data_IF_670808715698
#
_entry.id   IF_670808715698
#
_cell.length_a   1.000
_cell.length_b   1.000
_cell.length_c   1.000
_cell.angle_alpha   90.00
_cell.angle_beta   90.00
_cell.angle_gamma   90.00
#
_symmetry.space_group_name_H-M   'P 1'
#
loop_
_entity.id
_entity.type
_entity.pdbx_description
1 polymer ?
#
# COMPACT_ATOMS: atom_id res chain seq x y z
N UNK A 1 2.84 -34.38 57.47
CA UNK A 1 2.20 -35.44 56.41
C UNK A 1 1.11 -34.87 55.17
N UNK A 2 0.27 -34.05 55.96
CA UNK A 2 -0.22 -33.28 55.23
C UNK A 2 -0.56 -32.13 54.65
N UNK A 3 0.51 -31.24 54.78
CA UNK A 3 0.76 -30.19 54.11
C UNK A 3 0.89 -30.98 52.31
N UNK A 4 1.93 -31.89 52.22
CA UNK A 4 2.24 -32.24 50.90
C UNK A 4 0.99 -33.22 50.39
N UNK A 5 0.70 -33.63 50.64
CA UNK A 5 -1.06 -34.29 50.08
C UNK A 5 -1.15 -32.74 49.46
N UNK A 6 -2.02 -31.85 50.12
CA UNK A 6 -2.44 -30.79 49.89
C UNK A 6 -1.77 -29.69 48.43
N UNK A 7 -0.62 -30.01 48.52
CA UNK A 7 0.32 -29.24 47.56
C UNK A 7 0.52 -29.83 45.95
N UNK A 8 0.54 -31.27 46.34
CA UNK A 8 0.49 -32.41 45.24
C UNK A 8 -1.22 -31.91 44.49
N UNK A 9 -2.04 -31.80 45.64
CA UNK A 9 -3.67 -32.26 44.48
C UNK A 9 -3.52 -30.67 44.06
N UNK A 10 -2.93 -29.59 44.37
CA UNK A 10 -2.91 -27.95 44.08
C UNK A 10 -2.44 -28.17 42.61
N UNK A 11 -1.15 -28.82 42.41
CA UNK A 11 -0.59 -29.24 40.98
C UNK A 11 -1.01 -30.02 40.22
N UNK A 12 -1.63 -30.94 40.54
CA UNK A 12 -2.60 -31.46 39.89
C UNK A 12 -3.65 -31.26 38.96
N UNK A 13 -4.40 -30.03 39.90
CA UNK A 13 -5.90 -29.51 39.24
C UNK A 13 -5.47 -28.48 38.44
N UNK A 14 -4.11 -27.39 38.77
CA UNK A 14 -3.15 -27.04 37.97
C UNK A 14 -2.69 -27.16 35.98
N UNK A 15 -2.79 -28.10 36.40
CA UNK A 15 -2.19 -29.03 35.36
C UNK A 15 -3.40 -30.07 34.98
N UNK A 16 -4.16 -29.85 35.27
CA UNK A 16 -5.48 -30.60 34.36
C UNK A 16 -6.42 -29.25 33.87
N UNK A 17 -6.17 -28.02 34.56
CA UNK A 17 -6.64 -26.54 34.27
C UNK A 17 -6.05 -26.41 33.09
N UNK A 18 -4.59 -26.58 33.00
CA UNK A 18 -4.03 -25.98 31.64
C UNK A 18 -3.80 -26.58 30.66
N UNK A 19 -4.00 -28.20 30.50
CA UNK A 19 -4.93 -29.27 29.68
C UNK A 19 -5.69 -28.63 28.87
N UNK A 20 -6.79 -28.41 29.82
CA UNK A 20 -8.30 -28.26 29.30
C UNK A 20 -8.36 -26.55 28.33
N UNK A 21 -7.71 -25.75 29.29
CA UNK A 21 -7.47 -24.37 28.71
C UNK A 21 -6.39 -24.45 27.28
N UNK A 22 -5.85 -25.80 26.93
CA UNK A 22 -5.09 -25.89 25.42
C UNK A 22 -5.71 -26.39 24.66
N UNK A 23 -6.73 -27.69 24.90
CA UNK A 23 -7.94 -28.13 24.29
C UNK A 23 -8.52 -26.84 23.89
N UNK A 24 -8.98 -25.95 24.76
CA UNK A 24 -9.88 -25.20 24.09
C UNK A 24 -9.79 -24.25 23.10
N UNK A 25 -8.16 -23.85 23.28
CA UNK A 25 -7.43 -23.38 22.93
C UNK A 25 -7.28 -23.66 21.26
N UNK A 26 -6.58 -24.63 21.08
CA UNK A 26 -6.63 -25.39 19.70
C UNK A 26 -8.60 -25.59 18.93
N UNK A 27 -9.10 -25.73 19.85
CA UNK A 27 -10.36 -26.41 19.09
C UNK A 27 -10.75 -24.84 18.59
N UNK A 28 -10.88 -23.41 19.74
CA UNK A 28 -11.09 -22.30 18.64
C UNK A 28 -10.85 -22.01 17.87
N UNK A 29 -8.97 -22.06 17.45
CA UNK A 29 -8.38 -21.87 16.35
C UNK A 29 -8.61 -22.83 15.44
N UNK A 30 -9.32 -24.08 15.60
CA UNK A 30 -9.44 -24.77 14.07
C UNK A 30 -10.77 -24.04 13.70
N UNK A 31 -11.70 -23.72 14.69
CA UNK A 31 -13.12 -23.57 14.33
C UNK A 31 -13.19 -22.01 13.49
N UNK A 32 -12.62 -21.06 14.43
CA UNK A 32 -11.64 -19.91 13.22
C UNK A 32 -11.39 -19.57 12.21
N UNK A 33 -10.60 -20.99 12.09
CA UNK A 33 -9.97 -21.64 10.50
C UNK A 33 -10.30 -21.47 9.80
N UNK A 34 -11.79 -22.86 10.28
CA UNK A 34 -12.64 -23.56 9.09
C UNK A 34 -13.89 -22.30 8.66
N UNK A 35 -14.19 -21.40 10.07
CA UNK A 35 -15.34 -20.15 9.27
C UNK A 35 -14.17 -19.16 8.40
N UNK A 36 -13.17 -18.96 8.39
CA UNK A 36 -12.02 -18.32 7.66
C UNK A 36 -12.43 -18.84 6.01
N UNK A 37 -11.89 -20.22 6.17
CA UNK A 37 -11.74 -21.15 4.80
C UNK A 37 -13.42 -21.03 4.34
N UNK A 38 -14.76 -21.07 5.51
CA UNK A 38 -15.88 -21.06 4.64
C UNK A 38 -16.05 -19.93 3.86
N UNK A 39 -16.07 -18.58 4.77
CA UNK A 39 -15.79 -17.51 3.63
C UNK A 39 -15.27 -16.90 2.93
N UNK A 40 -14.28 -17.55 2.92
CA UNK A 40 -13.22 -17.33 1.41
C UNK A 40 -14.28 -18.15 0.36
N UNK A 41 -14.58 -19.90 0.24
CA UNK A 41 -14.98 -19.82 -0.86
C UNK A 41 -16.38 -19.40 -1.27
N UNK A 42 -17.07 -18.81 -0.33
CA UNK A 42 -18.42 -18.32 -0.29
C UNK A 42 -18.07 -16.86 -1.37
N UNK A 43 -17.24 -15.68 -0.63
CA UNK A 43 -16.52 -14.67 -1.18
C UNK A 43 -16.16 -14.86 -2.73
N UNK A 44 -15.41 -16.18 -2.79
CA UNK A 44 -15.03 -16.35 -4.39
C UNK A 44 -16.46 -16.92 -5.17
N UNK A 45 -17.33 -17.76 -4.51
CA UNK A 45 -18.20 -17.97 -5.62
C UNK A 45 -19.41 -17.24 -5.87
N UNK A 46 -19.42 -16.39 -4.75
CA UNK A 46 -20.24 -14.62 -5.63
C UNK A 46 -19.37 -13.82 -6.50
N UNK A 47 -18.08 -13.88 -6.60
CA UNK A 47 -17.27 -12.86 -7.09
C UNK A 47 -17.22 -13.82 -8.40
N UNK A 48 -17.16 -15.57 -8.33
CA UNK A 48 -17.37 -16.11 -9.84
C UNK A 48 -18.79 -15.80 -10.65
N UNK A 49 -20.31 -15.62 -9.94
CA UNK A 49 -21.22 -15.73 -10.30
C UNK A 49 -21.71 -14.40 -11.00
N UNK A 50 -20.82 -13.31 -10.34
CA UNK A 50 -20.83 -11.93 -10.78
C UNK A 50 -20.13 -11.81 -12.27
N UNK A 51 -18.77 -12.02 -12.20
CA UNK A 51 -18.53 -12.29 -13.59
C UNK A 51 -18.97 -12.96 -14.63
N UNK A 52 -19.73 -14.26 -14.48
CA UNK A 52 -20.65 -14.59 -15.50
C UNK A 52 -21.83 -13.62 -15.55
N UNK A 53 -22.07 -13.16 -14.37
CA UNK A 53 -23.09 -12.18 -14.88
C UNK A 53 -22.59 -10.69 -15.64
N UNK A 54 -21.64 -10.53 -15.72
CA UNK A 54 -21.09 -9.39 -16.42
C UNK A 54 -21.06 -9.63 -17.48
N UNK A 55 -20.34 -11.15 -18.00
CA UNK A 55 -19.83 -11.34 -19.29
C UNK A 55 -21.16 -11.68 -19.95
N UNK A 56 -22.64 -12.40 -19.40
CA UNK A 56 -23.67 -12.35 -20.00
C UNK A 56 -24.04 -11.13 -20.32
N UNK A 57 -24.20 -10.18 -19.68
CA UNK A 57 -24.70 -8.89 -20.17
C UNK A 57 -24.06 -8.20 -21.14
N UNK A 58 -22.79 -8.30 -21.27
CA UNK A 58 -21.82 -7.66 -22.27
C UNK A 58 -21.63 -8.67 -23.92
N UNK A 59 -21.98 -9.83 -23.72
CA UNK A 59 -22.59 -10.24 -24.98
C UNK A 59 -24.08 -9.74 -25.36
N UNK A 60 -24.75 -9.61 -24.68
CA UNK A 60 -25.76 -8.99 -24.82
C UNK A 60 -25.81 -7.63 -25.67
N UNK A 61 -24.94 -6.79 -24.74
CA UNK A 61 -25.11 -5.52 -25.37
C UNK A 61 -24.26 -5.73 -26.80
N UNK A 62 -23.11 -6.45 -26.63
CA UNK A 62 -22.48 -6.49 -28.18
C UNK A 62 -23.40 -6.96 -29.17
N UNK A 63 -24.06 -7.77 -28.92
CA UNK A 63 -24.91 -8.24 -30.06
C UNK A 63 -26.13 -6.86 -30.47
N UNK A 64 -26.77 -6.44 -29.60
CA UNK A 64 -27.05 -4.78 -29.55
C UNK A 64 -26.65 -4.15 -30.78
N UNK A 65 -25.55 -3.86 -30.41
CA UNK A 65 -24.59 -2.84 -30.42
C UNK A 65 -24.13 -3.40 -32.12
N UNK A 66 -24.21 -4.91 -32.47
CA UNK A 66 -23.79 -5.27 -33.87
C UNK A 66 -25.48 -5.14 -34.81
N UNK A 67 -26.66 -5.14 -34.19
CA UNK A 67 -28.12 -5.07 -34.74
C UNK A 67 -27.95 -3.45 -34.87
N UNK A 68 -27.76 -2.75 -34.32
CA UNK A 68 -27.93 -1.19 -34.44
C UNK A 68 -26.73 -1.01 -35.46
N UNK A 69 -25.89 -1.25 -35.58
CA UNK A 69 -24.62 -1.33 -36.65
C UNK A 69 -25.17 -1.43 -37.91
N UNK A 70 -25.49 -2.88 -38.17
CA UNK A 70 -26.16 -3.31 -39.07
C UNK A 70 -27.54 -2.29 -39.76
N UNK A 71 -28.09 -1.81 -39.30
CA UNK A 71 -29.59 -0.74 -39.41
C UNK A 71 -29.14 0.40 -39.61
N UNK A 72 -28.13 0.93 -38.84
CA UNK A 72 -27.53 2.44 -39.88
C UNK A 72 -26.76 2.03 -40.67
N UNK A 73 -25.83 1.00 -40.57
CA UNK A 73 -24.51 0.49 -41.76
C UNK A 73 -25.10 0.68 -43.06
N UNK A 74 -26.68 -0.04 -42.95
CA UNK A 74 -27.34 -0.19 -44.01
C UNK A 74 -28.43 1.22 -44.73
N UNK A 75 -28.30 2.27 -43.83
CA UNK A 75 -28.10 3.91 -44.55
C UNK A 75 -27.33 4.48 -44.85
N UNK A 76 -26.11 4.12 -44.84
CA UNK A 76 -24.96 4.54 -45.38
C UNK A 76 -24.70 4.44 -47.12
N UNK A 77 -26.26 4.45 -47.67
CA UNK A 77 -26.50 4.50 -49.27
C UNK A 77 -26.46 5.98 -49.70
N UNK A 78 -25.97 6.51 -49.42
CA UNK A 78 -25.88 8.08 -49.54
C UNK A 78 -24.47 8.94 -50.07
N UNK A 79 -24.45 9.50 -50.94
CA UNK A 79 -22.88 10.24 -51.26
C UNK A 79 -22.86 11.59 -50.15
N UNK A 80 -22.12 11.25 -49.24
CA UNK A 80 -21.34 12.39 -48.42
C UNK A 80 -20.48 13.33 -49.22
N UNK A 81 -20.29 14.60 -48.93
CA UNK A 81 -19.46 15.08 -49.71
C UNK A 81 -17.96 14.74 -49.40
N UNK A 82 -16.43 14.55 -50.51
CA UNK A 82 -15.50 14.24 -50.25
C UNK A 82 -15.00 15.61 -49.60
N UNK A 83 -14.56 15.42 -48.47
CA UNK A 83 -13.29 16.32 -47.87
C UNK A 83 -12.48 15.83 -47.89
N UNK A 84 -11.43 15.97 -48.70
CA UNK A 84 -9.83 15.86 -48.32
C UNK A 84 -8.80 16.13 -47.12
N UNK A 85 -8.15 15.06 -46.89
CA UNK A 85 -7.25 15.49 -45.25
C UNK A 85 -6.04 16.33 -45.68
N UNK A 86 -6.80 17.70 -45.40
CA UNK A 86 -5.57 18.53 -45.31
C UNK A 86 -6.36 20.26 -44.93
N UNK A 87 -6.15 20.44 -43.82
CA UNK A 87 -6.40 22.01 -43.30
C UNK A 87 -7.41 21.20 -42.24
N UNK A 88 -7.07 20.49 -41.21
CA UNK A 88 -7.73 20.78 -39.63
C UNK A 88 -6.23 20.73 -38.42
N UNK A 89 -5.11 21.78 -39.07
CA UNK A 89 -4.32 22.42 -38.05
C UNK A 89 -4.91 23.44 -37.54
N UNK A 90 -6.19 23.80 -37.24
CA UNK A 90 -6.34 25.01 -36.21
C UNK A 90 -7.80 25.33 -35.44
N UNK A 91 -7.19 24.45 -33.86
CA UNK A 91 -8.28 24.63 -32.94
C UNK A 91 -8.95 25.92 -32.67
N UNK A 92 -10.03 26.09 -33.24
CA UNK A 92 -11.33 27.09 -32.53
C UNK A 92 -11.78 26.73 -31.09
N UNK A 93 -11.53 27.42 -30.35
CA UNK A 93 -12.36 27.95 -28.72
C UNK A 93 -13.80 26.87 -28.51
N UNK A 94 -14.20 26.68 -27.17
CA UNK A 94 -15.25 26.54 -26.85
C UNK A 94 -16.10 25.33 -25.79
N UNK A 95 -15.44 25.52 -24.69
CA UNK A 95 -16.77 24.96 -23.83
C UNK A 95 -16.72 25.83 -22.32
N UNK A 96 -18.25 26.11 -21.82
CA UNK A 96 -18.74 27.04 -20.89
C UNK A 96 -18.35 26.36 -19.70
N UNK A 97 -18.09 27.19 -18.74
CA UNK A 97 -18.37 27.08 -17.11
C UNK A 97 -20.09 28.41 -16.77
N UNK A 98 -20.88 27.27 -16.32
CA UNK A 98 -21.76 27.97 -15.70
C UNK A 98 -21.64 29.04 -14.48
N UNK A 99 -22.41 30.18 -15.18
CA UNK A 99 -22.63 31.08 -13.78
C UNK A 99 -23.10 30.74 -12.32
N UNK A 100 -23.32 31.77 -11.34
CA UNK A 100 -23.81 32.37 -10.65
C UNK A 100 -23.26 32.62 -9.36
N UNK A 101 -23.69 33.64 -8.28
CA UNK A 101 -23.26 35.02 -9.02
C UNK A 101 -22.59 35.84 -8.13
N UNK A 102 -21.88 36.99 -8.98
CA UNK A 102 -21.02 38.10 -8.23
C UNK A 102 -21.16 38.58 -6.69
N UNK A 103 -20.10 38.81 -6.24
CA UNK A 103 -20.09 40.23 -5.59
C UNK A 103 -18.58 40.74 -5.62
N UNK A 104 -19.24 42.11 -6.41
CA UNK A 104 -18.23 43.53 -6.76
C UNK A 104 -17.44 44.14 -5.36
N UNK A 105 -16.30 44.00 -4.88
CA UNK A 105 -15.97 45.36 -4.80
C UNK A 105 -14.26 45.14 -5.25
N UNK A 106 -14.32 46.87 -6.12
CA UNK A 106 -13.28 47.34 -6.28
C UNK A 106 -12.59 48.31 -4.87
N UNK A 107 -11.32 48.32 -4.62
CA UNK A 107 -10.27 48.93 -5.96
C UNK A 107 -9.12 49.22 -4.69
N UNK A 108 -7.69 49.82 -5.20
CA UNK A 108 -6.71 50.70 -5.34
C UNK A 108 -5.56 49.91 -4.94
N UNK A 109 -4.44 49.89 -5.74
CA UNK A 109 -2.95 49.81 -5.09
C UNK A 109 -2.51 50.64 -3.80
N UNK A 110 -1.47 51.09 -3.65
CA UNK A 110 -0.25 51.40 -3.52
C UNK A 110 0.85 50.99 -2.38
N UNK A 111 1.92 51.11 -2.60
CA UNK A 111 3.24 50.61 -2.20
C UNK A 111 3.85 49.76 -1.33
N UNK A 112 4.90 49.63 -1.45
CA UNK A 112 5.84 48.55 -0.74
C UNK A 112 6.18 49.60 0.96
N UNK A 113 7.52 49.32 1.50
CA UNK A 113 7.63 48.27 1.78
C UNK A 113 7.49 48.06 3.86
N UNK A 114 8.10 46.71 4.45
CA UNK A 114 9.05 46.89 5.39
C UNK A 114 8.90 46.16 6.91
N UNK A 115 9.48 45.26 7.42
CA UNK A 115 9.93 44.76 8.28
C UNK A 115 9.02 44.19 9.61
N UNK A 116 9.36 42.28 9.46
CA UNK A 116 9.37 41.64 11.03
C UNK A 116 8.65 41.83 12.12
N UNK A 117 7.54 41.27 12.17
CA UNK A 117 7.17 40.88 14.00
C UNK A 117 7.01 39.17 13.80
N UNK A 118 7.32 38.77 15.22
CA UNK A 118 7.41 37.25 15.41
C UNK A 118 5.80 36.84 15.92
N UNK A 119 5.51 35.53 15.53
CA UNK A 119 4.43 34.98 15.18
C UNK A 119 4.87 34.01 16.66
N UNK A 120 3.81 34.33 18.10
CA UNK A 120 3.97 34.16 18.98
C UNK A 120 3.20 32.57 18.44
N UNK A 121 3.46 31.13 18.93
CA UNK A 121 3.14 30.07 19.15
C UNK A 121 1.77 29.63 20.12
N UNK A 122 0.52 29.78 19.92
CA UNK A 122 -0.39 29.29 20.90
C UNK A 122 -0.31 27.76 20.98
N UNK A 123 -0.19 28.04 22.46
CA UNK A 123 0.08 26.22 23.02
C UNK A 123 -1.48 25.68 22.65
N UNK A 124 -1.12 24.55 21.77
CA UNK A 124 -2.57 23.84 21.39
C UNK A 124 -2.50 22.97 22.35
N UNK A 125 -3.82 23.22 22.86
CA UNK A 125 -4.70 22.25 24.04
C UNK A 125 -4.75 20.78 23.22
N UNK A 126 -4.51 19.56 23.77
CA UNK A 126 -4.71 18.66 23.10
C UNK A 126 -6.21 18.16 23.42
N UNK A 127 -7.38 18.11 22.55
CA UNK A 127 -8.71 18.06 22.94
C UNK A 127 -8.96 16.23 22.25
N UNK A 128 -8.66 15.58 23.70
CA UNK A 128 -8.40 14.05 23.28
C UNK A 128 -9.82 13.27 22.55
N UNK A 129 -10.16 14.03 21.55
CA UNK A 129 -11.98 13.42 21.29
C UNK A 129 -11.57 13.80 19.73
N UNK A 130 -10.70 14.26 18.55
CA UNK A 130 -10.35 14.48 17.31
C UNK A 130 -9.80 12.78 17.50
N UNK A 131 -10.49 11.68 17.04
CA UNK A 131 -9.96 10.40 16.99
C UNK A 131 -9.85 10.57 15.26
N UNK A 132 -8.40 10.88 14.53
CA UNK A 132 -8.45 10.71 13.46
C UNK A 132 -9.10 8.97 13.03
N UNK A 133 -9.58 8.34 12.29
CA UNK A 133 -9.53 7.01 12.18
C UNK A 133 -8.77 6.65 11.10
N UNK A 134 -7.42 6.64 11.40
CA UNK A 134 -6.60 5.74 10.27
C UNK A 134 -6.28 4.73 9.92
N UNK A 135 -7.00 4.22 8.67
CA UNK A 135 -7.77 2.74 8.37
C UNK A 135 -6.57 2.44 7.57
N UNK A 136 -6.25 0.88 7.81
CA UNK A 136 -4.80 0.71 7.15
C UNK A 136 -4.92 0.74 5.51
N UNK A 137 -3.89 0.47 4.52
CA UNK A 137 -4.11 0.66 3.44
C UNK A 137 -4.33 -0.60 2.74
N UNK A 138 -4.50 -0.56 1.53
CA UNK A 138 -4.81 -2.05 1.25
C UNK A 138 -3.15 -2.38 -0.12
N UNK A 139 -2.91 -3.64 1.40
CA UNK A 139 -1.48 -3.92 0.32
C UNK A 139 -1.53 -4.87 -0.85
N UNK A 140 -2.50 -5.38 -1.51
CA UNK A 140 -2.33 -5.87 -2.06
C UNK A 140 -2.89 -4.40 -3.71
N UNK A 141 -3.44 -3.60 -3.45
CA UNK A 141 -3.58 -2.34 -4.27
C UNK A 141 -1.79 -1.85 -4.71
N UNK A 142 -1.35 -1.67 -3.30
CA UNK A 142 0.19 -0.90 -3.28
C UNK A 142 0.88 -1.87 -4.04
N UNK A 143 0.99 -3.57 -3.60
CA UNK A 143 1.85 -3.84 -5.02
C UNK A 143 1.48 -3.95 -6.10
N UNK A 144 0.09 -3.91 -6.48
CA UNK A 144 -0.36 -3.98 -8.35
C UNK A 144 0.34 -2.79 -8.66
N UNK A 145 0.03 -1.92 -7.84
CA UNK A 145 0.95 -0.64 -7.83
C UNK A 145 2.53 -0.63 -8.58
N UNK A 146 3.30 -1.18 -7.58
CA UNK A 146 4.38 -0.88 -7.65
C UNK A 146 5.29 -1.72 -8.65
N UNK A 147 4.04 -3.15 -9.04
CA UNK A 147 4.33 -4.31 -10.37
C UNK A 147 4.09 -3.56 -11.16
N UNK A 148 3.25 -2.54 -11.43
CA UNK A 148 3.12 -2.09 -12.72
C UNK A 148 3.81 -0.70 -13.00
N UNK A 149 4.08 -0.03 -11.71
CA UNK A 149 5.66 1.22 -11.83
C UNK A 149 6.81 0.51 -12.31
N UNK A 150 7.34 -0.86 -11.78
CA UNK A 150 8.57 -1.93 -11.72
C UNK A 150 8.30 -2.59 -13.14
N UNK A 151 7.35 -2.60 -13.85
CA UNK A 151 7.39 -3.74 -14.79
C UNK A 151 7.96 -3.80 -15.64
N UNK A 152 8.88 -3.15 -16.25
CA UNK A 152 10.28 -3.06 -17.35
C UNK A 152 11.43 -3.88 -16.30
N UNK A 153 11.42 -3.17 -15.05
CA UNK A 153 12.50 -4.25 -14.30
C UNK A 153 12.12 -5.58 -13.52
N UNK A 154 11.04 -6.28 -13.79
CA UNK A 154 10.65 -7.26 -13.13
C UNK A 154 10.47 -8.34 -14.38
N UNK A 155 10.78 -7.78 -15.48
CA UNK A 155 11.03 -9.07 -16.59
C UNK A 155 12.30 -10.04 -16.51
N UNK A 156 11.91 -11.40 -16.38
CA UNK A 156 12.67 -12.28 -15.92
C UNK A 156 13.93 -12.27 -16.84
N UNK A 157 14.47 -11.28 -17.89
CA UNK A 157 15.60 -11.14 -18.45
C UNK A 157 16.48 -9.97 -18.04
N UNK A 158 15.53 -9.14 -17.33
CA UNK A 158 16.51 -8.24 -16.44
C UNK A 158 16.94 -8.26 -15.06
N UNK A 159 15.97 -8.99 -14.50
CA UNK A 159 16.03 -9.93 -13.12
C UNK A 159 17.56 -10.77 -12.99
N UNK A 160 17.41 -11.31 -14.16
CA UNK A 160 18.77 -12.43 -14.18
C UNK A 160 19.88 -12.11 -14.73
N UNK A 161 20.12 -11.00 -14.92
CA UNK A 161 21.23 -10.03 -15.79
C UNK A 161 21.68 -8.73 -14.24
N UNK A 162 22.81 -9.01 -13.78
CA UNK A 162 22.90 -7.65 -12.77
C UNK A 162 23.03 -6.59 -13.63
N UNK A 163 24.12 -6.52 -14.23
CA UNK A 163 23.93 -5.26 -15.53
C UNK A 163 23.12 -4.61 -16.63
N UNK A 164 22.06 -5.81 -16.40
CA UNK A 164 21.01 -5.09 -17.27
C UNK A 164 19.59 -4.53 -16.25
N UNK A 165 19.22 -5.77 -15.11
CA UNK A 165 19.36 -4.75 -13.97
C UNK A 165 19.08 -3.60 -13.77
N UNK A 166 21.17 -3.40 -13.34
CA UNK A 166 21.14 -2.07 -12.78
C UNK A 166 21.12 -0.58 -14.02
N UNK A 167 21.22 -0.94 -14.93
CA UNK A 167 21.30 -0.04 -16.45
C UNK A 167 19.45 0.20 -16.50
N UNK A 168 18.75 -1.00 -16.55
CA UNK A 168 17.07 -0.52 -16.82
C UNK A 168 16.60 0.57 -15.40
N UNK A 169 17.13 0.37 -14.32
CA UNK A 169 16.80 0.50 -13.21
C UNK A 169 17.51 2.69 -13.17
N UNK A 170 19.04 2.88 -13.54
CA UNK A 170 18.98 4.45 -14.31
C UNK A 170 18.42 4.95 -14.89
N UNK A 171 17.90 3.59 -16.41
CA UNK A 171 16.83 4.60 -16.82
C UNK A 171 15.60 5.20 -16.69
N UNK A 172 14.95 4.40 -15.08
CA UNK A 172 13.82 4.64 -14.58
C UNK A 172 13.86 5.71 -14.00
N UNK A 173 14.77 5.75 -13.41
CA UNK A 173 15.13 7.02 -12.35
C UNK A 173 14.28 8.46 -12.14
N UNK A 174 14.02 8.57 -13.99
CA UNK A 174 13.58 10.13 -13.95
C UNK A 174 12.08 9.61 -13.90
N UNK A 175 11.39 8.88 -14.23
CA UNK A 175 9.99 8.79 -14.28
C UNK A 175 9.49 8.29 -12.52
N UNK A 176 10.71 8.23 -11.82
CA UNK A 176 9.96 7.66 -10.39
C UNK A 176 9.83 8.03 -9.05
N UNK A 177 8.39 8.20 -8.76
CA UNK A 177 8.63 9.13 -7.38
C UNK A 177 9.70 9.48 -6.39
N UNK A 178 10.27 10.43 -5.58
CA UNK A 178 11.19 10.63 -4.72
C UNK A 178 11.51 9.70 -4.26
N UNK A 179 10.84 8.90 -3.43
CA UNK A 179 11.12 7.83 -2.28
C UNK A 179 11.05 6.67 -3.03
N UNK A 180 11.28 6.66 -4.30
CA UNK A 180 11.12 5.42 -4.90
C UNK A 180 12.77 5.45 -5.95
N UNK A 181 13.11 6.63 -5.83
CA UNK A 181 13.85 6.99 -6.82
C UNK A 181 15.55 6.36 -6.74
N UNK A 182 16.12 6.14 -7.46
CA UNK A 182 17.76 4.61 -7.06
C UNK A 182 18.70 5.83 -6.03
N UNK A 183 19.24 4.75 -5.11
CA UNK A 183 19.98 5.31 -4.13
C UNK A 183 21.30 4.95 -5.25
N UNK A 184 22.42 5.80 -5.00
CA UNK A 184 23.95 5.28 -5.63
C UNK A 184 24.17 4.22 -4.96
N UNK A 185 24.17 3.93 -4.14
CA UNK A 185 24.79 1.89 -3.89
C UNK A 185 23.67 1.19 -4.65
N UNK A 186 22.36 1.63 -4.68
CA UNK A 186 21.41 0.52 -5.69
C UNK A 186 22.37 0.73 -7.05
N UNK A 187 22.67 1.73 -7.66
CA UNK A 187 23.19 1.83 -8.97
C UNK A 187 24.59 1.29 -9.46
N UNK A 188 25.47 1.05 -8.15
CA UNK A 188 26.45 0.40 -8.23
C UNK A 188 26.74 -0.93 -7.39
N UNK A 189 25.68 -1.75 -6.64
CA UNK A 189 26.02 -2.89 -6.23
C UNK A 189 24.92 -4.14 -6.76
N UNK A 190 24.89 -5.11 -7.50
CA UNK A 190 24.31 -6.23 -7.68
C UNK A 190 23.75 -6.28 -6.58
N UNK A 191 21.81 -6.06 -6.77
CA UNK A 191 20.80 -6.89 -5.34
C UNK A 191 19.55 -7.59 -6.24
N UNK A 192 19.13 -7.86 -5.08
CA UNK A 192 17.87 -8.73 -5.38
C UNK A 192 16.39 -6.84 -6.02
N UNK A 193 15.76 -7.08 -7.48
CA UNK A 193 15.66 -6.21 -7.83
C UNK A 193 13.81 -5.81 -6.57
N UNK A 194 13.17 -6.70 -5.78
CA UNK A 194 12.07 -5.98 -5.08
C UNK A 194 12.81 -5.50 -4.47
N UNK A 195 13.57 -4.66 -4.21
CA UNK A 195 14.32 -3.88 -2.85
C UNK A 195 14.21 -2.81 -3.71
N UNK A 196 14.38 -2.31 -4.86
CA UNK A 196 13.75 -1.24 -5.75
C UNK A 196 12.58 -0.84 -5.11
N UNK A 197 11.59 -1.79 -5.21
CA UNK A 197 10.22 -1.43 -5.15
C UNK A 197 9.75 -1.02 -3.31
N UNK A 198 10.91 -0.71 -2.50
CA UNK A 198 10.37 -0.54 -1.31
C UNK A 198 10.72 1.15 -1.27
N UNK A 199 9.75 2.25 -0.40
CA UNK A 199 9.57 3.45 -0.70
C UNK A 199 10.36 4.28 0.43
N UNK A 200 11.78 3.57 0.81
CA UNK A 200 12.37 4.05 1.65
C UNK A 200 13.88 3.82 1.40
N UNK A 201 14.45 5.19 1.11
CA UNK A 201 15.85 4.90 0.35
C UNK A 201 17.29 4.27 1.10
N UNK A 202 16.85 4.52 2.58
CA UNK A 202 18.03 3.95 3.62
C UNK A 202 17.31 2.89 3.83
N UNK A 203 16.38 2.09 4.20
CA UNK A 203 15.92 0.69 4.14
C UNK A 203 16.51 -0.24 3.40
N UNK A 204 16.46 0.48 1.48
CA UNK A 204 16.82 -0.24 0.88
C UNK A 204 18.86 -0.27 0.77
N UNK A 205 19.27 0.65 1.49
CA UNK A 205 20.84 0.88 0.82
C UNK A 205 20.82 -0.13 2.11
N UNK A 206 20.58 -0.35 3.34
CA UNK A 206 20.33 -1.06 4.48
C UNK A 206 20.37 -2.81 3.96
N UNK A 207 19.13 -2.71 3.25
CA UNK A 207 19.08 -4.10 2.68
C UNK A 207 20.06 -4.81 1.94
N UNK A 208 20.64 -3.73 0.88
CA UNK A 208 21.69 -4.33 -0.02
C UNK A 208 22.98 -4.51 0.93
N UNK A 209 23.51 -3.55 1.91
CA UNK A 209 24.58 -4.18 3.20
C UNK A 209 24.53 -5.63 3.74
N UNK A 210 23.54 -5.56 3.87
CA UNK A 210 23.04 -6.66 4.74
C UNK A 210 23.35 -8.23 3.56
N UNK A 211 23.19 -8.44 2.24
CA UNK A 211 23.76 -9.44 1.48
C UNK A 211 22.27 -9.95 1.35
N UNK A 212 22.59 -11.09 0.24
CA UNK A 212 21.18 -11.54 0.10
C UNK A 212 20.41 -12.57 0.62
N UNK A 213 21.18 -13.06 1.71
CA UNK A 213 20.24 -14.20 2.65
C UNK A 213 19.50 -13.77 3.74
N UNK A 214 20.10 -12.57 4.21
CA UNK A 214 19.56 -11.45 4.64
C UNK A 214 18.06 -10.76 4.43
N UNK A 215 18.20 -10.27 2.96
CA UNK A 215 17.82 -9.14 2.61
C UNK A 215 16.43 -10.04 1.75
N UNK A 216 16.18 -11.53 1.40
CA UNK A 216 15.53 -12.17 0.83
C UNK A 216 14.84 -12.68 2.16
N UNK A 217 15.63 -13.18 3.49
CA UNK A 217 14.49 -13.61 4.43
C UNK A 217 13.72 -11.92 4.58
N UNK A 218 14.39 -10.98 4.96
CA UNK A 218 13.51 -9.71 4.99
C UNK A 218 12.19 -9.55 4.08
N UNK A 219 12.37 -9.31 2.90
CA UNK A 219 11.59 -9.58 2.11
C UNK A 219 10.04 -10.57 1.79
N UNK A 220 10.68 -11.45 2.60
CA UNK A 220 9.60 -12.94 2.22
C UNK A 220 8.98 -12.74 3.67
N UNK A 221 9.42 -12.39 4.41
CA UNK A 221 9.01 -12.64 6.06
C UNK A 221 8.24 -11.27 6.84
N UNK A 222 8.82 -10.20 6.08
CA UNK A 222 8.36 -9.25 6.88
C UNK A 222 8.07 -8.16 5.57
N UNK A 223 8.90 -7.50 4.83
CA UNK A 223 8.53 -6.45 3.82
C UNK A 223 7.88 -7.31 2.60
N UNK A 224 6.49 -7.80 2.97
CA UNK A 224 5.84 -8.45 1.72
C UNK A 224 5.06 -7.01 0.92
N UNK A 225 5.32 -6.27 0.93
CA UNK A 225 5.03 -5.05 -0.08
C UNK A 225 5.42 -5.22 -1.47
N UNK A 226 6.22 -5.34 -1.62
CA UNK A 226 6.67 -5.85 -3.10
C UNK A 226 6.64 -7.29 -3.78
N UNK A 227 6.58 -8.31 -2.45
CA UNK A 227 6.29 -9.82 -2.66
C UNK A 227 4.88 -9.89 -3.20
N UNK A 228 4.85 -11.03 -4.54
CA UNK A 228 3.24 -11.68 -4.70
C UNK A 228 3.51 -12.57 -3.55
N UNK A 229 3.26 -12.56 -2.01
CA UNK A 229 3.10 -13.38 -1.21
C UNK A 229 1.87 -13.16 -0.17
N UNK A 230 1.83 -14.03 0.48
CA UNK A 230 0.44 -13.55 1.48
C UNK A 230 1.19 -12.68 2.40
N UNK A 231 0.35 -11.88 3.40
CA UNK A 231 0.44 -11.05 3.97
C UNK A 231 0.70 -11.46 5.45
N UNK A 232 2.35 -11.59 6.09
CA UNK A 232 2.27 -12.20 7.11
C UNK A 232 2.14 -11.11 8.52
N UNK A 233 1.31 -10.11 8.20
CA UNK A 233 0.94 -9.06 9.04
C UNK A 233 2.17 -8.32 9.96
N UNK A 234 3.06 -8.50 9.69
CA UNK A 234 4.64 -7.97 10.34
C UNK A 234 4.41 -6.17 9.56
N UNK A 235 3.82 -6.18 8.69
CA UNK A 235 4.14 -4.45 8.41
C UNK A 235 2.15 -3.88 8.00
N UNK A 236 2.14 -2.61 8.96
CA UNK A 236 1.02 -2.22 8.30
C UNK A 236 1.17 -0.70 7.61
N UNK A 237 0.41 -0.82 6.33
CA UNK A 237 0.54 0.66 6.04
C UNK A 237 -0.52 1.76 6.10
N UNK A 238 -0.40 2.82 7.30
CA UNK A 238 -1.81 3.71 7.06
C UNK A 238 -1.63 4.65 6.42
N UNK A 239 -3.28 4.71 6.12
CA UNK A 239 -3.70 5.71 5.09
C UNK A 239 -3.43 5.64 4.30
N UNK A 240 -3.50 6.80 2.74
CA UNK A 240 -3.48 6.82 1.73
C UNK A 240 -2.00 7.00 0.91
N UNK A 241 -1.64 8.23 1.81
CA UNK A 241 0.00 7.85 1.50
C UNK A 241 1.43 6.77 1.87
N UNK A 242 1.11 5.56 0.97
CA UNK A 242 2.13 4.79 1.22
C UNK A 242 3.47 5.32 0.57
N UNK A 243 3.99 5.73 0.17
CA UNK A 243 5.20 6.78 -0.51
C UNK A 243 5.68 7.01 1.04
N UNK A 244 5.49 7.99 2.09
CA UNK A 244 5.77 8.35 2.98
C UNK A 244 5.85 7.51 3.75
N UNK A 245 7.18 6.92 4.61
CA UNK A 245 8.07 6.05 5.38
C UNK A 245 7.10 6.32 6.82
N UNK A 246 6.78 7.54 6.47
CA UNK A 246 5.87 7.61 8.29
C UNK A 246 4.56 6.60 8.49
N UNK A 247 4.04 6.63 7.24
CA UNK A 247 2.75 5.77 7.33
C UNK A 247 2.90 4.53 7.60
N UNK A 248 4.24 3.74 7.68
CA UNK A 248 4.24 2.56 7.93
C UNK A 248 5.22 2.02 9.21
N UNK A 249 4.45 0.86 9.82
CA UNK A 249 4.29 0.45 11.07
C UNK A 249 4.70 -1.30 11.17
N UNK A 250 6.00 -1.35 11.35
CA UNK A 250 6.44 -2.52 11.97
C UNK A 250 5.98 -3.35 12.56
N UNK A 251 5.64 -4.70 12.89
CA UNK A 251 5.36 -5.19 14.19
C UNK A 251 6.62 -5.36 15.21
N UNK A 252 6.22 -5.43 16.60
CA UNK A 252 7.17 -5.57 17.89
C UNK A 252 7.96 -6.35 17.50
N UNK A 253 7.87 -8.17 17.05
CA UNK A 253 8.98 -9.02 16.78
C UNK A 253 9.75 -8.55 15.37
N UNK A 254 8.96 -7.70 14.50
CA UNK A 254 10.29 -7.22 13.46
C UNK A 254 11.14 -6.38 14.33
N UNK A 255 10.59 -5.30 15.19
CA UNK A 255 11.43 -4.51 15.64
C UNK A 255 12.35 -5.38 16.59
N UNK A 256 12.23 -6.03 17.54
CA UNK A 256 12.80 -6.65 18.30
C UNK A 256 14.26 -7.24 17.13
N UNK A 257 13.79 -8.05 15.97
CA UNK A 257 14.88 -9.01 15.42
C UNK A 257 15.50 -8.40 14.70
N UNK A 258 14.97 -7.47 13.85
CA UNK A 258 15.71 -6.50 12.59
C UNK A 258 15.91 -5.01 12.90
N UNK A 259 15.97 -4.53 14.62
CA UNK A 259 16.29 -3.54 14.53
C UNK A 259 17.32 -3.08 15.57
N UNK A 260 17.88 -2.02 15.64
CA UNK A 260 19.41 -1.85 15.61
C UNK A 260 20.45 -2.32 14.77
N UNK A 261 20.29 -2.80 13.62
CA UNK A 261 21.34 -2.90 12.72
C UNK A 261 20.58 -2.77 11.18
N UNK A 262 18.82 -3.29 10.96
CA UNK A 262 18.50 -2.47 9.55
C UNK A 262 17.59 -1.61 9.95
N UNK A 263 16.91 -1.92 10.86
CA UNK A 263 15.57 -0.93 11.52
C UNK A 263 16.24 0.16 12.29
N UNK A 264 16.05 1.52 11.77
CA UNK A 264 16.89 2.28 12.28
C UNK A 264 15.35 2.92 13.91
N UNK A 265 15.79 3.45 14.92
CA UNK A 265 15.01 4.07 15.71
C UNK A 265 13.79 4.56 16.19
N UNK A 266 14.06 5.00 14.25
CA UNK A 266 12.67 5.94 13.83
C UNK A 266 11.52 5.18 13.40
N UNK A 267 12.16 3.99 13.28
CA UNK A 267 11.13 2.84 12.90
C UNK A 267 10.39 2.39 13.94
N UNK A 268 10.73 2.33 15.28
CA UNK A 268 9.91 2.18 16.20
C UNK A 268 9.05 3.14 17.16
N UNK A 269 9.75 4.41 16.84
CA UNK A 269 9.10 5.61 17.30
C UNK A 269 7.41 6.32 16.29
N UNK A 270 7.76 5.81 15.34
CA UNK A 270 6.35 5.65 14.19
C UNK A 270 5.51 4.59 14.59
N UNK A 271 6.16 3.54 14.69
CA UNK A 271 5.31 2.62 15.37
C UNK A 271 3.99 2.58 16.61
N UNK A 272 5.24 3.31 17.85
CA UNK A 272 4.72 4.16 18.58
C UNK A 272 3.47 4.99 18.33
N UNK A 273 3.81 5.85 17.67
CA UNK A 273 2.65 7.09 16.81
C UNK A 273 1.52 5.97 16.99
N UNK A 274 1.76 5.63 15.58
CA UNK A 274 0.54 4.64 15.10
C UNK A 274 0.11 3.74 16.44
N UNK A 275 0.33 2.98 17.29
CA UNK A 275 -0.04 2.13 18.24
C UNK A 275 -0.89 3.50 19.11
N UNK A 276 -0.28 4.54 19.54
CA UNK A 276 -0.83 5.58 20.20
C UNK A 276 -2.25 5.94 20.10
N UNK A 277 -2.39 6.02 18.59
CA UNK A 277 -3.88 6.40 18.25
C UNK A 277 -5.06 5.38 17.73
N UNK A 278 -4.76 3.97 18.21
CA UNK A 278 -5.57 2.89 18.22
C UNK A 278 -5.74 2.18 20.06
N UNK A 279 -4.91 2.88 20.88
CA UNK A 279 -4.76 2.04 22.26
C UNK A 279 -3.57 1.32 22.03
N UNK A 280 -2.92 0.85 21.73
CA UNK A 280 -2.19 -0.58 21.25
C UNK A 280 -0.96 -0.25 22.61
N UNK A 281 -0.65 -1.32 22.63
CA UNK A 281 0.56 -1.32 23.56
C UNK A 281 1.65 -0.93 22.88
N UNK A 282 2.76 0.30 23.71
CA UNK A 282 3.63 0.64 22.65
C UNK A 282 4.80 -0.33 23.07
N UNK A 283 5.70 0.08 22.14
CA UNK A 283 6.82 -1.02 21.90
C UNK A 283 8.00 -0.02 23.09
N UNK A 284 8.78 -0.61 24.11
CA UNK A 284 9.62 0.00 25.02
C UNK A 284 10.77 0.68 24.85
N UNK A 285 11.22 1.62 24.68
CA UNK A 285 12.67 1.94 24.59
C UNK A 285 12.29 3.23 23.09
N UNK A 286 11.35 3.01 22.84
CA UNK A 286 11.06 4.16 21.44
C UNK A 286 9.80 5.12 21.54
N UNK A 287 10.17 6.07 22.52
CA UNK A 287 9.27 7.13 22.95
C UNK A 287 9.29 8.01 21.48
#
# INVERSE_FOLDING_TARGET
MSESSSEQSKAEKKREYNRNAQRVFRQRRKEHLSKLEAAQREATSLQSEEVERLRRENAALAQENESLKASYGSQASSPGPSVSPSDVRSSPSTYLPYGHPSVFLEAAATTTPTSGVATVVPPAMTDPSNMVVVVPNNLREIRRSLHRLFAPLLDLSVISNPQTHLASLQAMAPTLPTALKPTALQLSTPHHAYIDLIPSPRLRDGLIALGPENSNTFLMEVCTIACDIEETGQMIVWGEDWLNEFSWEFSAAVIERWGGWLLTPEWGQRANFWRRQRGAPVLPGFD
#
